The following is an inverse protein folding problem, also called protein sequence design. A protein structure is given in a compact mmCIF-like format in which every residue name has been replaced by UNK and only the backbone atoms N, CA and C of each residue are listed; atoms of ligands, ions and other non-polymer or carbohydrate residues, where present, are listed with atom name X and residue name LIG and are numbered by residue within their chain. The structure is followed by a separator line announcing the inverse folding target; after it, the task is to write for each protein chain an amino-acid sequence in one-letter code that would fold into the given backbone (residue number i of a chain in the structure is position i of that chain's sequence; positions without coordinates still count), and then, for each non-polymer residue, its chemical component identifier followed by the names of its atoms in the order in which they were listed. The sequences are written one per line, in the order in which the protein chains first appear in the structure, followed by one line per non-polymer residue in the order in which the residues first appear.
data_IF_222963927974
#
_entry.id   IF_222963927974
#
_cell.length_a   1.000
_cell.length_b   1.000
_cell.length_c   1.000
_cell.angle_alpha   90.00
_cell.angle_beta   90.00
_cell.angle_gamma   90.00
#
_symmetry.space_group_name_H-M   'P 1'
#
loop_
_entity.id
_entity.type
_entity.pdbx_description
1 polymer ?
#
# COMPACT_ATOMS: atom_id res chain seq x y z
N UNK A 1 0.30 -14.20 2.50
CA UNK A 1 0.47 -15.45 3.05
C UNK A 1 1.20 -15.67 3.66
N UNK A 2 1.71 -16.76 4.30
CA UNK A 2 2.93 -16.94 5.30
C UNK A 2 4.38 -16.91 4.28
N UNK A 3 4.27 -17.40 3.57
CA UNK A 3 5.52 -17.62 2.29
C UNK A 3 5.93 -15.84 1.97
N UNK A 4 5.44 -15.07 1.98
CA UNK A 4 5.27 -13.64 1.18
C UNK A 4 5.70 -13.25 2.35
N UNK A 5 5.55 -13.21 3.58
CA UNK A 5 5.86 -12.89 4.89
C UNK A 5 7.23 -13.46 5.22
N UNK A 6 7.66 -14.71 5.27
CA UNK A 6 9.23 -15.16 5.23
C UNK A 6 9.83 -14.69 4.47
N UNK A 7 9.26 -14.43 2.81
CA UNK A 7 10.19 -14.01 1.76
C UNK A 7 10.70 -12.48 1.80
N UNK A 8 9.30 -11.77 2.56
CA UNK A 8 9.81 -9.73 3.06
C UNK A 8 11.08 -10.24 3.87
N UNK A 9 10.71 -11.27 5.10
CA UNK A 9 11.76 -11.31 6.41
C UNK A 9 13.27 -11.05 5.87
N UNK A 10 13.28 -12.33 4.95
CA UNK A 10 14.70 -12.99 4.57
C UNK A 10 15.70 -12.02 3.65
N UNK A 11 14.05 -10.99 2.53
CA UNK A 11 14.64 -10.64 1.37
C UNK A 11 14.89 -9.13 1.47
N UNK A 12 14.32 -8.38 2.56
CA UNK A 12 14.15 -7.00 2.85
C UNK A 12 14.94 -6.79 4.34
N UNK A 13 15.59 -7.80 5.27
CA UNK A 13 15.70 -7.53 6.37
C UNK A 13 14.61 -7.29 7.14
N UNK A 14 13.22 -7.48 6.89
CA UNK A 14 12.31 -7.08 7.94
C UNK A 14 12.36 -8.08 8.61
N UNK A 15 12.13 -7.93 9.97
CA UNK A 15 12.24 -8.87 10.89
C UNK A 15 11.05 -8.32 12.19
N UNK A 16 9.46 -8.58 11.56
CA UNK A 16 8.47 -8.23 12.54
C UNK A 16 8.91 -8.73 14.36
N UNK A 17 8.08 -7.52 15.20
CA UNK A 17 8.35 -8.20 16.69
C UNK A 17 7.12 -8.89 16.49
N UNK A 18 7.65 -9.30 18.06
CA UNK A 18 6.58 -10.55 19.08
C UNK A 18 4.90 -9.30 19.13
N UNK A 19 5.72 -8.52 19.03
CA UNK A 19 4.30 -7.43 19.68
C UNK A 19 3.90 -6.59 18.53
N UNK A 20 4.87 -6.45 17.38
CA UNK A 20 4.08 -5.23 16.27
C UNK A 20 4.62 -6.15 14.99
N UNK A 21 3.83 -6.89 14.27
CA UNK A 21 3.67 -7.15 13.21
C UNK A 21 4.14 -5.83 12.04
N UNK A 22 4.76 -5.06 12.25
CA UNK A 22 4.74 -3.76 11.21
C UNK A 22 5.68 -3.64 10.17
N UNK A 23 5.59 -3.61 8.88
CA UNK A 23 6.62 -3.21 8.37
C UNK A 23 6.44 -1.92 7.93
N UNK A 24 8.25 -0.84 7.60
CA UNK A 24 7.94 0.11 7.27
C UNK A 24 7.80 0.47 5.50
N UNK A 25 7.90 2.02 5.21
CA UNK A 25 7.34 2.22 3.60
C UNK A 25 9.38 1.50 2.67
N UNK A 26 10.42 1.60 3.72
CA UNK A 26 11.46 1.30 2.82
C UNK A 26 11.06 -0.44 2.50
N UNK A 27 10.95 -1.09 3.83
CA UNK A 27 11.23 -2.18 3.61
C UNK A 27 9.93 -3.02 2.27
N UNK A 28 8.95 -2.32 2.61
CA UNK A 28 7.31 -2.49 1.99
C UNK A 28 8.03 -2.23 -0.03
N UNK A 29 8.90 -0.96 -0.12
CA UNK A 29 8.93 -0.81 -1.43
C UNK A 29 10.20 -2.37 -1.86
N UNK A 30 11.07 -2.92 -1.30
CA UNK A 30 12.17 -3.30 -1.51
C UNK A 30 11.60 -4.68 -1.78
N UNK A 31 10.23 -5.06 -0.79
CA UNK A 31 9.43 -6.52 -1.15
C UNK A 31 8.80 -6.59 -2.41
N UNK A 32 7.87 -5.11 -2.78
CA UNK A 32 7.13 -4.83 -4.01
C UNK A 32 8.01 -5.04 -5.07
N UNK A 33 9.35 -4.27 -4.97
CA UNK A 33 10.13 -4.02 -6.26
C UNK A 33 10.82 -5.55 -6.48
N UNK A 34 10.81 -6.58 -5.36
CA UNK A 34 11.31 -7.63 -5.21
C UNK A 34 10.60 -9.04 -6.09
N UNK A 35 8.82 -8.27 -5.79
CA UNK A 35 7.87 -9.05 -6.57
C UNK A 35 7.95 -8.85 -7.89
N UNK A 36 8.21 -7.94 -8.50
CA UNK A 36 8.24 -7.36 -9.68
C UNK A 36 7.75 -6.23 -10.10
N UNK A 37 7.20 -5.76 -8.86
CA UNK A 37 6.38 -4.34 -9.02
C UNK A 37 7.09 -2.63 -9.55
N UNK A 38 7.07 -1.99 -10.19
CA UNK A 38 7.57 -0.85 -10.06
C UNK A 38 6.79 0.33 -9.11
N UNK A 39 7.33 0.40 -8.12
CA UNK A 39 6.82 0.67 -7.02
C UNK A 39 7.83 2.06 -6.52
N UNK A 40 7.33 3.07 -6.26
CA UNK A 40 8.15 4.23 -5.91
C UNK A 40 7.72 5.20 -4.81
N UNK A 41 8.33 5.53 -3.64
CA UNK A 41 7.88 6.65 -2.75
C UNK A 41 7.70 7.78 -2.96
N UNK A 42 6.55 8.41 -2.34
CA UNK A 42 6.40 9.83 -2.55
C UNK A 42 5.69 10.59 -1.73
N UNK A 43 6.13 11.52 -1.86
CA UNK A 43 5.63 12.80 -0.47
C UNK A 43 4.53 13.50 -1.17
N UNK A 44 3.72 13.42 -0.11
CA UNK A 44 2.35 14.85 -0.08
C UNK A 44 2.53 15.73 -1.02
N UNK A 45 2.12 15.91 -2.18
CA UNK A 45 2.65 17.17 -2.44
C UNK A 45 1.87 18.41 -1.67
N UNK A 46 2.01 19.35 -1.96
CA UNK A 46 1.08 20.73 -1.45
C UNK A 46 -0.05 20.56 -1.90
N UNK A 47 -0.24 20.03 -3.01
CA UNK A 47 -1.50 20.69 -3.71
C UNK A 47 -2.24 19.43 -4.16
N UNK A 48 -3.82 19.30 -4.16
CA UNK A 48 -4.42 18.46 -4.15
C UNK A 48 -4.06 17.78 -6.01
N UNK A 49 -3.99 18.74 -6.88
CA UNK A 49 -4.21 18.32 -8.18
C UNK A 49 -2.78 17.67 -8.72
N UNK A 50 -1.82 17.61 -7.82
CA UNK A 50 -0.84 17.08 -8.24
C UNK A 50 -0.87 15.60 -7.88
N UNK A 51 -1.61 15.29 -6.39
CA UNK A 51 -1.60 14.11 -5.93
C UNK A 51 -2.47 13.43 -7.23
N UNK A 52 -3.91 13.81 -7.19
CA UNK A 52 -5.02 13.60 -8.01
C UNK A 52 -4.25 12.56 -9.60
N UNK A 53 -3.57 13.68 -9.87
CA UNK A 53 -2.86 13.54 -11.48
C UNK A 53 -1.96 12.09 -11.23
N UNK A 54 -1.01 12.37 -10.23
CA UNK A 54 -0.05 10.61 -9.75
C UNK A 54 -1.06 9.33 -9.70
N UNK A 55 -2.26 9.86 -8.87
CA UNK A 55 -3.06 8.58 -8.45
C UNK A 55 -3.36 7.88 -9.69
N UNK A 56 -4.23 8.82 -10.65
CA UNK A 56 -4.70 8.68 -11.70
C UNK A 56 -4.01 7.48 -12.91
N UNK A 57 -2.76 8.53 -12.88
CA UNK A 57 -1.69 7.93 -13.87
C UNK A 57 -1.17 6.19 -13.21
N UNK A 58 -1.42 6.26 -11.82
CA UNK A 58 -0.72 4.81 -11.08
C UNK A 58 -1.80 3.72 -11.26
N UNK A 59 -1.18 2.90 -11.09
CA UNK A 59 -2.32 1.04 -11.18
C UNK A 59 -2.70 1.17 -10.00
N UNK A 60 -1.82 1.21 -8.61
CA UNK A 60 -2.35 1.07 -7.53
C UNK A 60 -1.24 2.30 -6.67
N UNK A 61 -2.09 2.26 -5.10
CA UNK A 61 -1.24 3.18 -4.32
C UNK A 61 -1.52 2.57 -2.86
N UNK A 62 -0.46 2.40 -2.03
CA UNK A 62 -0.52 2.17 -0.70
C UNK A 62 -0.41 3.34 -0.25
N UNK A 63 -1.69 3.24 1.02
CA UNK A 63 -1.05 4.58 1.99
C UNK A 63 -1.42 3.72 3.55
N UNK A 64 -0.64 4.40 4.23
CA UNK A 64 -0.61 4.61 5.40
C UNK A 64 -1.53 5.62 6.38
N UNK A 65 -2.83 4.84 7.12
CA UNK A 65 -3.67 5.87 7.71
C UNK A 65 -4.13 5.47 8.97
N UNK A 66 -4.19 6.33 10.03
CA UNK A 66 -4.31 6.36 10.71
C UNK A 66 -5.15 7.54 11.95
N UNK A 67 -5.75 6.47 12.53
CA UNK A 67 -6.90 7.21 13.57
C UNK A 67 -6.12 8.40 14.67
N UNK A 68 -4.92 8.40 14.98
CA UNK A 68 -4.34 9.08 15.69
C UNK A 68 -3.45 10.26 14.95
N UNK A 69 -4.06 10.14 13.53
CA UNK A 69 -3.50 11.62 12.80
C UNK A 69 -4.83 12.30 12.91
N UNK A 70 -5.99 12.73 13.78
CA UNK A 70 -6.87 13.35 13.43
C UNK A 70 -8.12 13.31 11.74
N UNK A 71 -8.05 11.87 11.99
CA UNK A 71 -8.49 11.75 10.19
C UNK A 71 -10.04 10.98 10.32
N UNK A 72 -10.61 12.01 9.38
CA UNK A 72 -12.48 12.16 9.53
C UNK A 72 -12.76 10.63 9.01
N UNK A 73 -11.97 9.95 8.02
CA UNK A 73 -12.62 8.52 7.62
C UNK A 73 -12.00 7.22 8.67
N UNK A 74 -10.95 7.31 8.92
CA UNK A 74 -10.53 5.94 9.34
C UNK A 74 -10.51 6.58 11.01
N UNK A 75 -11.26 6.54 11.71
CA UNK A 75 -11.42 7.15 13.43
C UNK A 75 -11.42 6.25 14.33
N UNK A 76 -11.21 4.49 13.91
CA UNK A 76 -10.60 3.43 14.95
C UNK A 76 -9.46 2.64 14.57
N UNK A 77 -8.71 2.89 13.44
CA UNK A 77 -8.08 2.36 13.38
C UNK A 77 -6.76 2.88 14.15
N UNK A 78 -5.38 2.02 14.01
CA UNK A 78 -3.97 2.69 14.41
C UNK A 78 -3.72 2.38 13.29
N UNK A 79 -1.68 2.33 13.31
CA UNK A 79 -1.49 2.67 11.68
C UNK A 79 -1.98 1.03 10.83
N UNK A 80 -2.18 1.64 9.62
CA UNK A 80 -3.06 0.47 9.22
C UNK A 80 -2.65 1.55 7.49
N UNK A 81 -2.47 0.39 6.88
CA UNK A 81 -1.87 -0.06 5.13
C UNK A 81 -3.32 -0.02 4.88
N UNK A 82 -3.78 0.78 3.87
CA UNK A 82 -4.69 0.23 2.70
C UNK A 82 -4.47 0.54 1.43
N UNK A 83 -5.02 -0.37 0.11
CA UNK A 83 -4.81 0.29 -1.02
C UNK A 83 -5.66 1.06 -1.80
N UNK A 84 -5.45 1.60 -2.71
CA UNK A 84 -6.53 2.40 -3.27
C UNK A 84 -6.24 2.15 -4.85
N UNK A 85 -7.18 2.29 -5.76
CA UNK A 85 -6.89 2.28 -6.94
C UNK A 85 -8.72 2.62 -7.80
N UNK A 86 -8.11 2.34 -9.42
CA UNK A 86 -9.87 2.40 -10.19
C UNK A 86 -9.73 3.89 -10.19
N UNK A 87 -9.08 4.64 -10.51
CA UNK A 87 -9.60 6.40 -10.20
C UNK A 87 -10.91 6.62 -10.90
N UNK A 88 -11.84 7.02 -10.55
CA UNK A 88 -12.81 7.79 -11.31
C UNK A 88 -12.85 9.19 -11.64
N UNK A 89 -12.84 9.71 -12.52
CA UNK A 89 -12.44 11.13 -13.01
C UNK A 89 -14.48 12.07 -12.85
N UNK A 90 -15.02 11.59 -13.03
CA UNK A 90 -16.12 11.83 -13.02
C UNK A 90 -16.75 12.19 -11.86
N UNK A 91 -16.43 11.83 -10.84
CA UNK A 91 -17.10 11.52 -9.19
C UNK A 91 -15.54 12.29 -8.14
N UNK A 92 -14.23 12.28 -8.48
CA UNK A 92 -12.96 12.09 -8.14
C UNK A 92 -12.88 11.17 -6.58
N UNK A 93 -13.12 10.18 -7.32
CA UNK A 93 -13.44 8.96 -6.16
C UNK A 93 -12.61 7.65 -6.84
N UNK A 94 -12.11 6.80 -5.63
CA UNK A 94 -11.00 5.90 -6.05
C UNK A 94 -11.61 4.63 -5.26
N UNK A 95 -11.48 3.78 -5.39
CA UNK A 95 -11.53 2.11 -5.02
C UNK A 95 -10.81 1.87 -3.79
N UNK A 96 -11.45 1.44 -2.57
CA UNK A 96 -10.56 1.08 -1.56
C UNK A 96 -10.50 -0.44 -1.33
N UNK A 97 -9.47 -0.58 -0.99
CA UNK A 97 -9.44 -2.06 -0.66
C UNK A 97 -9.03 -2.28 0.82
N UNK A 98 -9.58 -2.03 1.56
CA UNK A 98 -9.31 -1.85 3.32
C UNK A 98 -9.57 -3.50 3.81
N UNK A 99 -8.06 -3.89 4.00
CA UNK A 99 -8.46 -5.63 5.02
C UNK A 99 -9.19 -5.52 6.02
N UNK A 100 -9.13 -4.49 6.91
CA UNK A 100 -9.60 -4.61 8.22
C UNK A 100 -10.80 -4.52 8.17
N UNK A 101 -11.15 -3.77 7.16
CA UNK A 101 -12.70 -3.56 6.85
C UNK A 101 -13.73 -4.74 5.88
N UNK A 102 -14.29 -6.09 6.13
CA UNK A 102 -14.91 -6.56 5.53
C UNK A 102 -16.28 -6.27 4.71
N UNK A 103 -16.97 -5.13 5.42
CA UNK A 103 -18.59 -4.39 5.07
C UNK A 103 -18.09 -3.56 4.36
N UNK A 104 -17.09 -2.77 4.75
CA UNK A 104 -17.17 -1.39 4.23
C UNK A 104 -15.80 -1.59 2.92
N UNK A 105 -14.56 -2.88 2.72
CA UNK A 105 -13.92 -2.83 1.80
C UNK A 105 -14.74 -3.11 0.52
N UNK A 106 -14.09 -2.64 -0.50
CA UNK A 106 -14.62 -2.45 -1.99
C UNK A 106 -15.37 -1.66 -2.15
N UNK A 107 -15.45 -0.18 -1.69
CA UNK A 107 -15.93 0.94 -2.04
C UNK A 107 -15.74 1.88 -2.35
N UNK A 108 -16.16 2.97 -3.28
CA UNK A 108 -15.72 3.81 -3.76
C UNK A 108 -15.70 5.46 -2.65
N UNK A 109 -14.85 5.83 -2.62
CA UNK A 109 -14.38 6.93 -1.73
C UNK A 109 -13.87 7.79 -2.59
N UNK A 110 -14.18 9.60 -1.51
CA UNK A 110 -13.55 10.32 -2.45
C UNK A 110 -11.90 10.12 -1.81
N UNK A 111 -11.62 10.88 -3.18
CA UNK A 111 -9.68 10.78 -3.23
C UNK A 111 -9.23 11.68 -2.51
N UNK A 112 -9.87 12.99 -2.25
CA UNK A 112 -10.10 13.69 -1.28
C UNK A 112 -9.78 13.52 0.50
N UNK A 113 -10.15 12.13 0.83
CA UNK A 113 -10.06 11.61 2.07
C UNK A 113 -8.77 11.01 2.03
N UNK A 114 -8.00 10.66 1.24
CA UNK A 114 -6.99 10.13 0.68
C UNK A 114 -6.00 10.79 1.30
N UNK A 115 -5.62 12.10 0.50
CA UNK A 115 -4.90 12.99 0.46
C UNK A 115 -4.95 13.44 1.97
N UNK A 116 -6.56 13.78 2.68
CA UNK A 116 -6.18 14.19 3.36
C UNK A 116 -5.53 13.45 4.83
N UNK A 117 -5.70 12.45 4.78
CA UNK A 117 -5.31 11.46 5.70
C UNK A 117 -3.94 11.17 5.73
N UNK A 118 -3.21 11.88 4.56
CA UNK A 118 -1.32 11.42 4.62
C UNK A 118 -1.08 12.51 5.52
N UNK A 119 -0.42 12.23 7.12
CA UNK A 119 -0.07 12.75 8.04
C UNK A 119 0.85 12.20 8.40
N UNK A 120 1.23 12.24 9.90
CA UNK A 120 2.51 12.13 10.72
C UNK A 120 2.75 10.59 10.45
N UNK A 121 1.44 10.00 10.74
CA UNK A 121 1.94 8.44 11.07
C UNK A 121 2.53 7.55 9.57
N UNK A 122 1.96 8.24 8.71
CA UNK A 122 2.73 7.67 7.19
C UNK A 122 3.64 8.79 6.69
N UNK A 123 4.38 9.28 7.22
CA UNK A 123 5.25 10.66 7.33
C UNK A 123 5.16 11.36 6.01
N UNK A 124 3.88 11.75 5.71
CA UNK A 124 3.24 12.20 4.55
C UNK A 124 3.40 11.28 3.48
N UNK A 125 3.70 10.05 3.65
CA UNK A 125 4.18 8.99 2.34
C UNK A 125 3.23 8.26 2.13
N UNK A 126 3.50 7.83 0.65
CA UNK A 126 2.63 6.83 -0.40
C UNK A 126 3.39 6.16 -1.17
N UNK A 127 3.30 5.14 -1.52
CA UNK A 127 3.78 4.28 -2.29
C UNK A 127 2.71 4.08 -3.59
N UNK A 128 3.76 4.48 -4.34
CA UNK A 128 3.24 4.38 -5.65
C UNK A 128 3.55 3.25 -6.85
N UNK A 129 2.59 2.27 -6.96
CA UNK A 129 2.67 1.18 -7.92
C UNK A 129 2.05 1.46 -9.54
N UNK A 130 3.38 1.63 -10.80
CA UNK A 130 2.92 1.95 -11.89
C UNK A 130 3.08 0.76 -13.05
N UNK A 131 3.32 -0.27 -12.41
CA UNK A 131 3.47 -1.52 -13.40
C UNK A 131 4.00 -2.82 -12.60
N UNK A 132 3.69 -3.97 -13.65
CA UNK A 132 4.73 -5.34 -12.78
C UNK A 132 5.10 -6.12 -13.99
N UNK A 133 6.20 -5.87 -13.92
CA UNK A 133 7.30 -7.10 -14.95
C UNK A 133 7.34 -8.40 -14.01
N UNK A 134 6.67 -9.58 -14.71
CA UNK A 134 6.77 -10.79 -14.22
C UNK A 134 8.04 -11.38 -14.93
N UNK A 135 9.31 -11.04 -15.19
CA UNK A 135 10.77 -10.71 -15.36
C UNK A 135 11.54 -10.87 -14.17
N UNK A 136 10.90 -9.32 -13.78
CA UNK A 136 11.90 -8.95 -12.54
C UNK A 136 10.87 -9.70 -11.01
N UNK A 137 9.89 -10.50 -11.63
CA UNK A 137 9.28 -10.73 -10.30
C UNK A 137 10.54 -11.94 -9.36
N UNK A 138 11.59 -11.61 -8.32
CA UNK A 138 11.92 -12.84 -7.69
C UNK A 138 12.17 -13.54 -7.03
N UNK A 139 10.34 -13.39 -6.16
CA UNK A 139 9.90 -14.07 -5.80
C UNK A 139 9.17 -15.23 -6.64
N UNK A 140 9.23 -15.14 -7.70
CA UNK A 140 8.46 -16.21 -8.54
C UNK A 140 9.57 -16.89 -9.48
N UNK A 141 10.74 -15.88 -9.14
CA UNK A 141 12.45 -16.83 -10.26
C UNK A 141 12.62 -17.09 -9.10
N UNK A 142 12.62 -16.82 -7.57
CA UNK A 142 13.17 -18.16 -6.50
C UNK A 142 12.35 -19.53 -6.13
N UNK A 143 11.50 -19.46 -7.08
CA UNK A 143 10.57 -20.66 -6.66
C UNK A 143 9.47 -20.72 -5.11
N UNK A 144 9.09 -19.92 -4.72
CA UNK A 144 8.77 -19.30 -3.63
C UNK A 144 7.24 -19.51 -4.09
N UNK A 145 6.85 -19.13 -5.06
CA UNK A 145 5.42 -19.69 -5.39
C UNK A 145 5.09 -20.69 -5.83
N UNK A 146 5.61 -21.50 -6.35
CA UNK A 146 5.90 -22.51 -6.35
C UNK A 146 6.10 -23.80 -5.31
N UNK A 147 7.41 -23.61 -4.25
CA UNK A 147 7.44 -24.37 -3.50
C UNK A 147 6.17 -23.98 -2.44
N UNK A 148 5.42 -23.13 -2.55
CA UNK A 148 4.10 -22.80 -1.42
C UNK A 148 3.13 -24.26 -2.14
N UNK A 149 3.19 -25.44 -1.65
CA UNK A 149 2.06 -26.50 -2.12
C UNK A 149 1.56 -26.40 -0.56
N UNK A 150 0.07 -26.38 -1.28
CA UNK A 150 -0.81 -26.48 0.61
C UNK A 150 -0.62 -28.15 0.88
N UNK A 151 -0.16 -27.87 2.41
CA UNK A 151 -0.16 -29.28 2.59
C UNK A 151 -1.16 -30.14 2.59
#
# INVERSE_FOLDING_TARGET
PWDMFLYAREGSGYAPTKKIGAIGWGDMKTVMRKCGFDAELYTKPQDYETFRDQVRSAKSVVVLVSSHDDNTYWKKTGGHYVNISLYKEDTDEVFLADPADPDGNRNYIPLRYVYDALKTVSKYQYLLVNGYSEEQNQWKQDGIDEAWVAP
#
